data_IF_696702539412
#
_entry.id   IF_696702539412
#
_cell.length_a   1.000
_cell.length_b   1.000
_cell.length_c   1.000
_cell.angle_alpha   90.00
_cell.angle_beta   90.00
_cell.angle_gamma   90.00
#
_symmetry.space_group_name_H-M   'P 1'
#
loop_
_entity.id
_entity.type
_entity.pdbx_description
1 polymer ?
#
# COMPACT_ATOMS: atom_id res chain seq x y z
N UNK A 1 -48.58 56.41 -10.36
CA UNK A 1 -49.75 55.66 -10.81
C UNK A 1 -49.20 54.21 -10.54
N UNK A 2 -50.02 53.40 -9.95
CA UNK A 2 -50.69 51.85 -10.02
C UNK A 2 -49.78 51.06 -9.77
N UNK A 3 -49.53 50.12 -8.71
CA UNK A 3 -50.30 49.35 -7.88
C UNK A 3 -49.36 48.97 -6.90
N UNK A 4 -49.69 48.62 -5.74
CA UNK A 4 -50.55 47.38 -5.01
C UNK A 4 -49.95 46.86 -4.34
N UNK A 5 -49.06 46.82 -2.74
CA UNK A 5 -50.70 46.83 -1.22
C UNK A 5 -51.06 45.42 -1.30
N UNK A 6 -50.03 44.40 -0.53
CA UNK A 6 -50.89 43.94 0.57
C UNK A 6 -49.72 43.60 2.05
N UNK A 7 -50.00 43.81 2.76
CA UNK A 7 -49.52 43.30 3.96
C UNK A 7 -49.38 41.89 4.28
N UNK A 8 -48.68 41.00 4.85
CA UNK A 8 -49.17 40.04 5.99
C UNK A 8 -47.54 39.23 6.00
N UNK A 9 -47.49 39.61 7.64
CA UNK A 9 -47.16 38.62 8.90
C UNK A 9 -45.42 38.37 8.84
N UNK A 10 -45.12 39.52 9.70
CA UNK A 10 -43.86 39.36 10.88
C UNK A 10 -44.29 37.96 11.16
N UNK A 11 -43.80 36.53 10.96
CA UNK A 11 -43.80 35.30 11.76
C UNK A 11 -42.90 34.67 11.28
N UNK A 12 -42.04 34.00 11.62
CA UNK A 12 -40.83 32.96 11.65
C UNK A 12 -39.30 33.96 11.22
N UNK A 13 -39.16 35.01 11.97
CA UNK A 13 -37.80 34.87 11.65
C UNK A 13 -36.96 34.21 13.21
N UNK A 14 -37.80 32.93 13.67
CA UNK A 14 -37.09 32.15 14.52
C UNK A 14 -37.36 30.90 13.75
N UNK A 15 -36.41 30.15 13.66
CA UNK A 15 -35.87 28.44 13.37
C UNK A 15 -35.44 28.76 11.82
N UNK A 16 -33.87 28.72 12.52
CA UNK A 16 -33.24 28.08 11.64
C UNK A 16 -31.34 27.43 12.60
N UNK A 17 -32.43 27.00 13.93
CA UNK A 17 -31.57 26.12 15.02
C UNK A 17 -31.97 25.06 14.45
N UNK A 18 -31.03 24.65 12.88
CA UNK A 18 -31.29 23.07 12.71
C UNK A 18 -31.11 22.36 14.27
N UNK A 19 -31.29 22.10 15.12
CA UNK A 19 -31.17 20.67 16.10
C UNK A 19 -30.58 19.43 15.46
N UNK A 20 -28.59 19.68 15.08
CA UNK A 20 -28.13 19.10 14.11
C UNK A 20 -28.07 17.68 14.96
N UNK A 21 -28.63 16.75 14.49
CA UNK A 21 -28.57 15.47 15.32
C UNK A 21 -27.38 14.85 15.46
N UNK A 22 -27.14 14.22 16.96
CA UNK A 22 -26.01 13.68 17.19
C UNK A 22 -24.94 12.61 16.15
N UNK A 23 -26.05 12.46 14.84
CA UNK A 23 -25.23 11.98 14.01
C UNK A 23 -24.78 12.79 12.84
N UNK A 24 -25.17 13.95 12.69
CA UNK A 24 -24.67 15.13 11.22
C UNK A 24 -23.44 15.74 12.55
N UNK A 25 -23.52 15.61 13.32
CA UNK A 25 -22.60 15.99 14.39
C UNK A 25 -21.09 15.22 14.44
N UNK A 26 -21.05 14.03 14.20
CA UNK A 26 -20.35 12.88 14.20
C UNK A 26 -19.86 12.50 12.64
N UNK A 27 -20.47 12.86 11.63
CA UNK A 27 -20.29 12.76 10.27
C UNK A 27 -19.35 14.38 9.97
N UNK A 28 -19.81 15.36 10.43
CA UNK A 28 -19.25 16.32 10.35
C UNK A 28 -17.91 16.43 11.31
N UNK A 29 -18.05 15.97 12.59
CA UNK A 29 -16.55 15.37 12.72
C UNK A 29 -15.46 14.40 11.74
N UNK A 30 -15.89 13.36 11.72
CA UNK A 30 -15.39 12.28 10.62
C UNK A 30 -14.81 13.29 9.84
N UNK A 31 -15.36 14.06 8.80
CA UNK A 31 -15.22 14.78 8.08
C UNK A 31 -13.99 15.63 7.87
N UNK A 32 -14.21 16.21 9.47
CA UNK A 32 -13.01 17.23 9.75
C UNK A 32 -11.66 16.74 10.07
N UNK A 33 -11.54 15.45 10.49
CA UNK A 33 -10.85 14.44 10.69
C UNK A 33 -10.23 14.09 9.50
N UNK A 34 -11.19 13.43 8.38
CA UNK A 34 -10.32 12.97 7.30
C UNK A 34 -9.75 14.48 6.71
N UNK A 35 -9.90 15.76 6.42
CA UNK A 35 -9.52 16.55 6.45
C UNK A 35 -8.23 16.81 6.66
N UNK A 36 -7.95 16.71 7.95
CA UNK A 36 -7.09 17.07 9.00
C UNK A 36 -6.08 16.26 8.72
N UNK A 37 -6.38 14.66 7.92
CA UNK A 37 -5.49 13.39 7.80
C UNK A 37 -4.62 13.80 6.89
N UNK A 38 -5.43 14.41 5.89
CA UNK A 38 -4.78 14.66 4.00
C UNK A 38 -4.29 15.75 4.44
N UNK A 39 -4.46 16.43 5.02
CA UNK A 39 -3.52 17.85 4.84
C UNK A 39 -2.46 17.95 5.95
N UNK A 40 -2.18 16.78 6.86
CA UNK A 40 -0.86 16.98 7.92
C UNK A 40 0.26 16.76 6.65
N UNK A 41 0.69 15.94 5.62
CA UNK A 41 1.45 16.00 5.19
C UNK A 41 1.55 16.83 3.92
N UNK A 42 0.23 17.59 3.77
CA UNK A 42 0.39 18.76 2.64
C UNK A 42 1.36 19.96 3.05
N UNK A 43 2.51 20.24 1.94
CA UNK A 43 3.02 21.41 1.81
C UNK A 43 2.89 22.51 0.77
N UNK A 44 3.32 23.80 1.65
CA UNK A 44 2.68 25.03 0.54
C UNK A 44 4.23 25.08 -0.22
N UNK A 45 3.50 25.44 -1.58
CA UNK A 45 4.52 25.92 -2.82
C UNK A 45 4.97 27.03 -2.24
N UNK A 46 6.09 27.50 -2.12
CA UNK A 46 7.12 28.47 -1.59
C UNK A 46 6.96 29.65 -2.36
N UNK A 47 6.51 30.01 -3.47
CA UNK A 47 6.08 30.84 -4.79
C UNK A 47 4.49 31.07 -4.64
N UNK A 48 3.83 30.19 -4.89
CA UNK A 48 2.53 30.72 -5.39
C UNK A 48 1.66 30.33 -4.17
N UNK A 49 1.64 29.52 -2.61
CA UNK A 49 1.33 28.80 -1.95
C UNK A 49 0.18 28.05 -1.92
N UNK A 50 -0.02 27.26 -3.25
CA UNK A 50 -0.85 26.11 -3.25
C UNK A 50 -0.33 24.77 -2.14
N UNK A 51 -1.21 24.46 -1.82
CA UNK A 51 -0.98 22.76 -1.22
C UNK A 51 -0.45 21.74 -2.18
N UNK A 52 0.26 21.06 -1.91
CA UNK A 52 0.85 19.99 -2.58
C UNK A 52 1.06 18.99 -1.59
N UNK A 53 0.93 17.96 -2.16
CA UNK A 53 1.05 16.38 -1.24
C UNK A 53 1.58 15.90 -1.91
N UNK A 54 2.87 14.88 -1.59
CA UNK A 54 3.63 13.83 -2.01
C UNK A 54 3.01 12.42 -1.99
N UNK A 55 2.77 12.05 -3.02
CA UNK A 55 2.29 10.68 -3.30
C UNK A 55 3.42 9.66 -2.97
N UNK A 56 4.37 9.52 -4.10
CA UNK A 56 5.28 8.69 -4.42
C UNK A 56 6.85 10.05 -4.77
N UNK A 57 7.79 9.15 -4.70
CA UNK A 57 8.95 9.67 -5.36
C UNK A 57 9.68 10.43 -4.57
N UNK A 58 10.37 11.66 -5.61
CA UNK A 58 11.65 12.14 -5.20
C UNK A 58 10.99 13.46 -4.02
N UNK A 59 12.06 14.09 -3.49
CA UNK A 59 11.82 15.42 -2.63
C UNK A 59 11.99 16.57 -3.50
N UNK A 60 12.66 16.29 -4.76
CA UNK A 60 12.35 17.61 -6.03
C UNK A 60 11.27 17.60 -6.37
N UNK A 61 10.23 18.75 -5.99
CA UNK A 61 8.63 18.17 -6.43
C UNK A 61 8.55 19.49 -7.44
N UNK A 62 7.56 19.62 -8.60
CA UNK A 62 7.14 20.61 -9.10
C UNK A 62 6.38 21.05 -8.90
N UNK A 63 5.84 22.60 -8.54
CA UNK A 63 4.40 23.28 -8.41
C UNK A 63 3.67 23.18 -9.84
N UNK A 64 2.38 21.97 -9.44
CA UNK A 64 1.86 21.97 -10.80
C UNK A 64 0.99 23.41 -11.23
N UNK A 65 0.60 24.19 -10.16
CA UNK A 65 0.26 25.70 -10.33
C UNK A 65 1.26 26.86 -10.90
N UNK A 66 2.38 26.97 -11.02
CA UNK A 66 3.20 28.13 -11.28
C UNK A 66 4.81 27.42 -11.60
N UNK A 67 4.56 26.32 -12.01
CA UNK A 67 5.96 25.16 -12.39
C UNK A 67 7.49 25.40 -11.41
N UNK A 68 6.79 26.11 -10.65
CA UNK A 68 8.44 26.40 -9.24
C UNK A 68 9.07 25.13 -9.06
N UNK A 69 10.06 24.90 -8.62
CA UNK A 69 10.85 23.64 -8.51
C UNK A 69 11.16 23.71 -6.34
N UNK A 70 10.15 22.95 -5.66
CA UNK A 70 10.97 23.15 -4.51
C UNK A 70 11.57 21.63 -3.49
N UNK A 71 11.91 21.75 -2.68
CA UNK A 71 12.24 20.78 -2.14
C UNK A 71 11.18 20.62 -1.02
N UNK A 72 10.53 19.27 -0.76
CA UNK A 72 9.23 18.97 -0.11
C UNK A 72 9.97 18.59 1.30
N UNK A 73 10.72 18.30 2.09
CA UNK A 73 11.54 18.04 3.35
C UNK A 73 11.43 19.20 3.92
N UNK A 74 12.55 20.27 3.12
CA UNK A 74 12.58 21.79 3.28
C UNK A 74 11.72 23.19 3.33
N UNK A 75 10.59 22.86 1.89
CA UNK A 75 9.96 23.47 1.53
C UNK A 75 10.45 24.66 1.00
N UNK A 76 11.57 25.09 0.40
CA UNK A 76 12.48 26.01 0.11
C UNK A 76 12.51 25.54 -1.38
N UNK A 77 12.02 27.37 -2.03
CA UNK A 77 12.36 27.15 -3.60
C UNK A 77 13.90 26.48 -3.86
N UNK A 78 13.67 25.59 -5.15
CA UNK A 78 15.46 24.89 -5.58
C UNK A 78 15.43 25.19 -7.35
N UNK A 79 16.01 25.33 -7.95
CA UNK A 79 16.33 25.32 -9.69
C UNK A 79 16.81 23.69 -9.93
N UNK A 80 17.17 22.88 -9.38
CA UNK A 80 17.48 21.45 -9.90
C UNK A 80 17.91 20.25 -8.60
N UNK A 81 19.06 19.84 -8.65
CA UNK A 81 19.57 18.89 -7.74
C UNK A 81 20.15 18.91 -7.15
N UNK A 82 21.12 20.03 -7.03
CA UNK A 82 22.55 20.54 -6.27
C UNK A 82 21.89 20.80 -5.21
N UNK A 83 20.63 21.40 -4.83
CA UNK A 83 20.34 21.33 -3.22
C UNK A 83 20.53 20.24 -2.42
N UNK A 84 20.42 18.92 -3.03
CA UNK A 84 20.46 17.46 -1.93
C UNK A 84 22.09 16.89 -2.29
N UNK A 85 22.91 17.76 -2.65
CA UNK A 85 24.42 17.90 -1.86
C UNK A 85 24.68 18.03 -0.50
N UNK A 86 23.60 18.34 0.17
CA UNK A 86 23.49 18.75 1.35
C UNK A 86 22.57 18.48 2.10
N UNK A 87 22.08 19.15 3.22
CA UNK A 87 21.14 17.77 4.49
C UNK A 87 19.91 17.78 4.04
N UNK A 88 19.38 17.86 3.06
CA UNK A 88 18.02 17.59 2.08
C UNK A 88 18.61 16.41 1.62
N UNK A 89 17.85 15.30 0.96
CA UNK A 89 18.03 14.12 0.77
C UNK A 89 17.05 13.66 -0.66
N UNK A 90 17.07 13.29 -1.82
CA UNK A 90 16.60 13.17 -3.11
C UNK A 90 15.42 12.22 -3.12
N UNK A 91 15.66 10.96 -2.06
CA UNK A 91 14.53 10.10 -1.74
C UNK A 91 14.64 9.85 -0.41
N UNK A 92 13.29 9.86 0.89
CA UNK A 92 13.63 9.20 2.12
C UNK A 92 14.37 7.96 1.88
N UNK A 93 14.38 7.35 2.91
CA UNK A 93 14.66 6.22 3.77
C UNK A 93 13.21 5.34 3.08
N UNK A 94 12.10 5.45 3.46
CA UNK A 94 10.76 5.33 3.56
C UNK A 94 10.54 4.89 1.90
N UNK A 95 10.88 5.67 1.07
CA UNK A 95 10.46 5.71 -0.72
C UNK A 95 11.83 4.43 -0.95
N UNK A 96 12.74 4.89 -0.61
CA UNK A 96 13.90 3.68 -1.00
C UNK A 96 13.91 2.70 -0.70
N UNK A 97 13.02 2.11 0.79
CA UNK A 97 13.12 0.61 1.31
C UNK A 97 11.68 0.23 0.59
N UNK A 98 10.74 1.20 -0.07
CA UNK A 98 9.82 0.47 -0.57
C UNK A 98 10.25 0.11 -2.32
N UNK A 99 11.04 0.99 -2.86
CA UNK A 99 11.22 0.66 -4.32
C UNK A 99 12.49 -0.91 -4.19
N UNK A 100 13.15 -0.30 -3.12
CA UNK A 100 14.53 -1.73 -3.45
C UNK A 100 13.38 -3.11 -2.80
N UNK A 101 12.28 -3.06 -2.04
CA UNK A 101 11.65 -4.08 -1.73
C UNK A 101 10.83 -4.65 -3.27
N UNK A 102 10.45 -3.80 -4.23
CA UNK A 102 9.57 -4.19 -4.84
C UNK A 102 10.97 -4.79 -6.26
N UNK A 103 11.75 -4.15 -6.57
CA UNK A 103 13.09 -4.21 -7.06
C UNK A 103 14.00 -5.20 -6.74
N UNK A 104 14.15 -5.81 -5.58
CA UNK A 104 15.11 -6.99 -5.28
C UNK A 104 14.47 -8.43 -5.30
N UNK A 105 13.19 -8.70 -5.73
CA UNK A 105 12.81 -10.01 -6.06
C UNK A 105 13.64 -10.98 -6.71
N UNK A 106 14.71 -10.25 -7.83
CA UNK A 106 16.32 -11.33 -7.70
C UNK A 106 16.80 -12.09 -6.34
N UNK A 107 16.93 -10.54 -5.79
CA UNK A 107 18.18 -11.02 -4.55
C UNK A 107 17.02 -11.93 -3.73
N UNK A 108 15.86 -11.57 -3.20
CA UNK A 108 15.18 -12.21 -2.34
C UNK A 108 14.96 -13.88 -2.75
N UNK A 109 15.13 -14.05 -4.10
CA UNK A 109 14.96 -15.28 -4.88
C UNK A 109 16.47 -16.10 -4.22
N UNK A 110 17.86 -15.33 -4.67
CA UNK A 110 18.58 -16.13 -4.33
C UNK A 110 19.19 -16.45 -2.75
N UNK A 111 18.37 -15.63 -2.12
CA UNK A 111 18.49 -15.59 -0.49
C UNK A 111 17.24 -16.93 -0.09
N UNK A 112 16.30 -16.95 -0.45
CA UNK A 112 15.07 -17.96 -0.10
C UNK A 112 15.91 -19.32 -0.70
N UNK A 113 16.45 -19.52 -1.74
CA UNK A 113 17.18 -20.55 -2.40
C UNK A 113 17.95 -20.94 -1.90
N UNK A 114 19.18 -20.60 -1.18
CA UNK A 114 20.14 -20.68 -0.41
C UNK A 114 19.56 -21.51 0.79
N UNK A 115 18.49 -20.66 1.61
CA UNK A 115 17.77 -21.09 2.51
C UNK A 115 17.68 -22.41 2.92
N UNK A 116 16.49 -22.84 1.63
CA UNK A 116 15.11 -23.56 1.14
C UNK A 116 16.70 -24.53 0.88
N UNK A 117 17.60 -24.92 0.21
CA UNK A 117 18.67 -25.83 0.13
C UNK A 117 19.12 -26.42 1.13
N UNK A 118 19.88 -25.64 2.18
CA UNK A 118 20.12 -25.63 3.29
C UNK A 118 19.07 -26.99 4.41
N UNK A 119 17.55 -26.41 4.23
CA UNK A 119 16.90 -26.94 4.90
C UNK A 119 16.47 -28.67 4.12
N UNK A 120 16.59 -28.54 3.18
CA UNK A 120 16.69 -29.93 2.18
C UNK A 120 17.73 -31.16 2.91
N UNK A 121 19.27 -30.21 2.41
CA UNK A 121 19.89 -31.23 3.46
C UNK A 121 19.48 -31.59 4.64
N UNK A 122 18.50 -30.86 5.46
CA UNK A 122 18.44 -31.54 6.69
C UNK A 122 17.10 -32.20 6.91
N UNK A 123 16.50 -32.28 5.37
CA UNK A 123 15.04 -33.50 5.36
C UNK A 123 13.77 -32.34 5.70
N UNK A 124 13.99 -31.23 5.73
CA UNK A 124 12.83 -30.33 5.70
C UNK A 124 12.05 -29.73 4.98
N UNK A 125 12.63 -30.36 3.45
CA UNK A 125 12.13 -29.78 2.86
C UNK A 125 11.48 -30.57 1.28
N UNK A 126 10.97 -30.27 0.23
CA UNK A 126 10.55 -31.03 -0.78
C UNK A 126 10.75 -30.34 -2.44
N UNK A 127 10.93 -31.07 -3.22
CA UNK A 127 11.94 -30.43 -4.49
C UNK A 127 10.95 -30.11 -5.00
N UNK A 128 10.68 -28.84 -5.53
CA UNK A 128 9.91 -29.08 -6.54
C UNK A 128 10.12 -29.86 -8.12
N UNK A 129 8.88 -30.47 -8.63
CA UNK A 129 8.84 -31.10 -9.52
C UNK A 129 9.04 -30.87 -11.30
N UNK A 130 8.75 -29.41 -11.13
CA UNK A 130 8.98 -28.70 -12.29
C UNK A 130 10.48 -27.93 -12.75
N UNK A 131 11.00 -27.41 -11.52
CA UNK A 131 12.06 -26.71 -11.68
C UNK A 131 13.47 -27.14 -10.41
N UNK A 132 12.94 -28.31 -9.28
CA UNK A 132 14.45 -28.40 -8.63
C UNK A 132 14.38 -27.98 -7.28
N UNK A 133 13.76 -26.34 -7.45
CA UNK A 133 14.08 -25.64 -6.20
C UNK A 133 13.04 -26.47 -4.83
N UNK A 134 14.06 -26.50 -4.00
CA UNK A 134 13.61 -27.09 -2.29
C UNK A 134 12.69 -26.23 -1.87
N UNK A 135 11.19 -26.57 -1.67
CA UNK A 135 10.01 -25.75 -0.75
C UNK A 135 10.05 -26.11 0.27
N UNK A 136 10.03 -25.82 1.36
CA UNK A 136 9.53 -25.81 2.97
C UNK A 136 8.02 -26.20 3.16
N UNK A 137 7.75 -27.04 3.19
CA UNK A 137 6.60 -27.67 4.07
C UNK A 137 6.05 -26.57 5.03
N UNK A 138 5.33 -25.88 5.00
CA UNK A 138 4.47 -24.94 6.71
C UNK A 138 3.76 -25.92 7.11
N UNK A 139 3.88 -25.85 8.42
CA UNK A 139 3.17 -26.67 9.23
C UNK A 139 2.45 -28.08 8.34
N UNK A 140 1.29 -28.39 9.04
CA UNK A 140 0.57 -29.64 8.15
C UNK A 140 0.19 -29.53 6.58
N UNK A 141 0.30 -28.53 6.31
CA UNK A 141 -0.02 -27.87 4.65
C UNK A 141 1.36 -28.67 3.68
N UNK A 142 0.20 -30.12 2.62
CA UNK A 142 0.95 -30.74 1.63
C UNK A 142 0.81 -29.55 -0.30
N UNK A 143 -0.20 -28.88 0.67
CA UNK A 143 -0.14 -27.99 -0.88
C UNK A 143 1.36 -27.02 -0.81
N UNK A 144 1.95 -27.02 -1.46
CA UNK A 144 3.26 -26.26 -1.62
C UNK A 144 3.10 -25.52 -2.91
N UNK A 145 3.67 -23.93 -2.55
CA UNK A 145 4.25 -23.07 -3.89
C UNK A 145 5.51 -22.81 -3.75
N UNK A 146 6.32 -23.75 -5.18
CA UNK A 146 7.56 -22.78 -5.58
C UNK A 146 7.27 -21.78 -6.17
N UNK A 147 7.97 -20.92 -5.36
CA UNK A 147 8.39 -19.16 -5.53
C UNK A 147 9.07 -18.80 -6.67
N UNK A 148 9.98 -19.93 -7.41
CA UNK A 148 11.03 -20.07 -7.80
C UNK A 148 10.28 -20.09 -9.50
N UNK A 149 9.55 -21.06 -9.79
CA UNK A 149 9.15 -21.26 -10.95
C UNK A 149 7.27 -20.69 -11.20
N UNK A 150 7.04 -20.56 -9.74
CA UNK A 150 5.38 -20.01 -9.57
C UNK A 150 4.34 -21.33 -9.69
N UNK A 151 4.81 -22.39 -9.92
CA UNK A 151 4.35 -23.61 -9.34
C UNK A 151 3.49 -24.34 -8.32
N UNK A 152 2.28 -24.58 -7.84
CA UNK A 152 2.02 -25.73 -7.01
C UNK A 152 2.34 -26.60 -7.22
N UNK A 153 2.68 -27.56 -5.88
CA UNK A 153 3.09 -28.90 -5.77
C UNK A 153 2.29 -29.49 -4.56
N UNK A 154 2.46 -30.70 -4.65
CA UNK A 154 2.36 -32.05 -3.61
C UNK A 154 2.90 -31.99 -2.48
N UNK A 155 3.38 -32.20 -1.51
CA UNK A 155 4.29 -32.88 -0.53
C UNK A 155 4.22 -34.20 -0.33
N UNK A 156 3.23 -34.50 -0.55
CA UNK A 156 3.24 -36.50 -0.45
C UNK A 156 3.31 -37.31 -1.84
N UNK A 157 2.83 -36.98 -2.86
CA UNK A 157 3.03 -37.23 -4.02
C UNK A 157 4.41 -36.96 -5.43
N UNK A 158 4.42 -35.36 -4.87
CA UNK A 158 5.31 -34.76 -5.27
C UNK A 158 5.42 -34.27 -6.81
N UNK A 159 4.15 -34.37 -7.31
CA UNK A 159 3.82 -33.59 -8.89
C UNK A 159 3.00 -32.20 -8.68
N UNK A 160 3.01 -31.46 -9.59
CA UNK A 160 2.78 -30.51 -9.62
C UNK A 160 0.93 -30.56 -9.79
N UNK A 161 0.26 -29.29 -8.85
CA UNK A 161 -0.82 -29.57 -8.61
C UNK A 161 -1.21 -28.16 -9.58
N UNK A 162 -2.52 -28.36 -10.28
CA UNK A 162 -3.14 -27.49 -11.55
C UNK A 162 -4.29 -26.58 -10.71
N UNK A 163 -5.27 -27.62 -9.63
CA UNK A 163 -6.56 -27.07 -9.03
C UNK A 163 -6.38 -28.00 -7.78
N UNK A 164 -5.95 -27.37 -6.27
CA UNK A 164 -6.49 -27.80 -5.20
C UNK A 164 -7.40 -28.89 -5.16
N UNK A 165 -8.99 -28.28 -5.22
CA UNK A 165 -9.87 -29.15 -5.18
C UNK A 165 -9.77 -30.42 -6.15
N UNK A 166 -8.92 -30.47 -6.86
CA UNK A 166 -9.03 -31.74 -7.94
C UNK A 166 -7.94 -32.51 -7.48
N UNK A 167 -6.89 -32.59 -6.67
CA UNK A 167 -5.78 -33.15 -6.30
C UNK A 167 -6.43 -33.60 -4.68
N UNK A 168 -6.45 -32.84 -3.68
CA UNK A 168 -6.80 -32.65 -2.11
C UNK A 168 -8.14 -32.87 -2.20
N UNK A 169 -7.99 -34.55 -1.50
CA UNK A 169 -9.61 -34.75 -1.38
C UNK A 169 -9.90 -36.31 -1.05
N UNK A 170 -11.20 -36.47 -0.67
CA UNK A 170 -11.23 -37.86 -0.41
C UNK A 170 -10.58 -39.02 -1.02
N UNK A 171 -10.81 -38.72 -2.47
CA UNK A 171 -10.31 -39.38 -3.89
C UNK A 171 -8.53 -39.54 -3.82
N UNK A 172 -8.24 -38.05 -3.26
CA UNK A 172 -6.98 -37.78 -4.23
C UNK A 172 -6.16 -37.46 -2.60
N UNK A 173 -5.02 -36.80 -2.53
CA UNK A 173 -4.07 -36.53 -1.30
C UNK A 173 -4.46 -36.03 -0.39
N UNK A 174 -4.19 -36.31 0.67
CA UNK A 174 -4.51 -35.63 1.99
C UNK A 174 -3.79 -33.94 2.00
N UNK A 175 -4.83 -33.13 2.39
CA UNK A 175 -4.15 -31.71 2.66
C UNK A 175 -3.32 -31.38 3.53
N UNK A 176 -3.74 -32.00 4.25
CA UNK A 176 -2.90 -31.51 6.34
C UNK A 176 -2.44 -32.91 6.64
N UNK A 177 -1.36 -33.32 6.34
CA UNK A 177 -0.27 -34.17 7.34
C UNK A 177 0.77 -33.57 7.88
N UNK A 178 1.22 -34.20 9.03
CA UNK A 178 2.34 -34.06 10.09
C UNK A 178 3.51 -34.35 8.54
N UNK A 179 4.93 -33.84 9.12
CA UNK A 179 6.03 -34.41 8.36
C UNK A 179 5.99 -35.72 9.07
N UNK A 180 6.83 -36.75 8.45
CA UNK A 180 7.03 -38.03 8.67
C UNK A 180 8.53 -37.63 9.79
#
# INVERSE_FOLDING_TARGET
MIVGMQIFFCSTQERQKSARTKGDIQKLMDEVCTIKEILKDAKQCPRCKMAISKIDGCNKMTCWNCGEFFCYQCNAAISGYDHFKGDCVVFDQVEIDRLQTHMNQRLHRLVIGRVQAALFARGHAYPCPTCGQAIRKIGNNNHLYCWSCNQHCCALCRTSVQKMSQHFGPAGCKQHTANP
#
